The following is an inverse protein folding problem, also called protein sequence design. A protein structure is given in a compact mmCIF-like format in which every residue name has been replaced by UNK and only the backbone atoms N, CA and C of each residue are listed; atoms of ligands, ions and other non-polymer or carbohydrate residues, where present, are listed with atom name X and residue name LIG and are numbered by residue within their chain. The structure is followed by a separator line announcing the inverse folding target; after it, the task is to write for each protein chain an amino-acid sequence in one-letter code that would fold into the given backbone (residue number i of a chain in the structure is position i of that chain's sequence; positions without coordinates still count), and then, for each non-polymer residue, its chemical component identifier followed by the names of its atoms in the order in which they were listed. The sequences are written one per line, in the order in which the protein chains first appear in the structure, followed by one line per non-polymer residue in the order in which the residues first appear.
data_IF_789777431375
#
_entry.id   IF_789777431375
#
_cell.length_a   1.000
_cell.length_b   1.000
_cell.length_c   1.000
_cell.angle_alpha   90.00
_cell.angle_beta   90.00
_cell.angle_gamma   90.00
#
_symmetry.space_group_name_H-M   'P 1'
#
loop_
_entity.id
_entity.type
_entity.pdbx_description
1 polymer ?
#
# COMPACT_ATOMS: atom_id res chain seq x y z
N UNK A 1 -42.70 29.15 -65.81
CA UNK A 1 -40.67 28.89 -66.18
C UNK A 1 -40.58 29.42 -64.74
N UNK A 2 -39.73 28.87 -63.61
CA UNK A 2 -38.64 29.28 -62.79
C UNK A 2 -39.08 30.86 -61.49
N UNK A 3 -39.03 30.69 -60.24
CA UNK A 3 -38.33 29.66 -59.42
C UNK A 3 -39.15 29.97 -57.78
N UNK A 4 -39.12 28.98 -57.10
CA UNK A 4 -38.98 28.41 -56.03
C UNK A 4 -37.75 28.81 -55.02
N UNK A 5 -37.92 29.55 -54.17
CA UNK A 5 -36.75 29.92 -53.05
C UNK A 5 -37.41 29.01 -51.75
N UNK A 6 -36.46 28.27 -51.21
CA UNK A 6 -36.56 27.78 -50.07
C UNK A 6 -35.62 28.25 -49.18
N UNK A 7 -36.55 28.97 -47.73
CA UNK A 7 -35.77 29.76 -46.60
C UNK A 7 -35.24 28.52 -45.92
N UNK A 8 -33.55 28.86 -46.05
CA UNK A 8 -32.28 28.58 -45.45
C UNK A 8 -32.23 28.97 -43.97
N UNK A 9 -32.89 28.06 -42.67
CA UNK A 9 -32.54 28.52 -41.63
C UNK A 9 -31.00 28.14 -41.47
N UNK A 10 -30.53 29.44 -40.64
CA UNK A 10 -28.50 29.39 -40.27
C UNK A 10 -29.16 28.81 -38.31
N UNK A 11 -29.11 27.83 -37.88
CA UNK A 11 -28.61 27.65 -36.87
C UNK A 11 -27.27 28.02 -36.00
N UNK A 12 -26.99 28.84 -35.53
CA UNK A 12 -25.17 29.20 -34.96
C UNK A 12 -24.93 27.54 -34.12
N UNK A 13 -24.44 26.92 -34.37
CA UNK A 13 -24.34 25.97 -33.35
C UNK A 13 -22.42 26.71 -32.74
N UNK A 14 -22.67 26.85 -31.55
CA UNK A 14 -21.67 27.55 -30.87
C UNK A 14 -20.98 26.49 -30.18
N UNK A 15 -20.32 25.95 -30.97
CA UNK A 15 -19.27 25.23 -30.54
C UNK A 15 -18.01 25.61 -29.06
N UNK A 16 -18.88 25.93 -27.89
CA UNK A 16 -17.75 25.80 -26.95
C UNK A 16 -16.24 24.77 -26.72
N UNK A 17 -15.09 25.19 -27.44
CA UNK A 17 -13.71 24.87 -27.22
C UNK A 17 -13.52 25.13 -25.54
N UNK A 18 -13.59 23.65 -25.34
CA UNK A 18 -13.15 23.68 -23.68
C UNK A 18 -11.73 24.03 -24.04
N UNK A 19 -10.79 24.69 -23.70
CA UNK A 19 -9.48 24.93 -23.29
C UNK A 19 -9.17 23.97 -22.43
N UNK A 20 -7.59 23.22 -22.75
CA UNK A 20 -7.34 22.17 -22.20
C UNK A 20 -7.42 23.05 -20.28
N UNK A 21 -7.70 22.09 -19.64
CA UNK A 21 -7.76 22.57 -18.12
C UNK A 21 -6.10 22.45 -17.55
N UNK A 22 -5.39 23.73 -17.66
CA UNK A 22 -4.42 23.32 -16.61
C UNK A 22 -4.11 22.11 -15.80
N UNK A 23 -3.55 21.31 -15.68
CA UNK A 23 -3.25 20.36 -15.14
C UNK A 23 -3.38 20.88 -13.23
N UNK A 24 -4.09 20.42 -12.70
CA UNK A 24 -4.40 21.81 -11.21
C UNK A 24 -3.39 20.97 -9.94
N UNK A 25 -2.82 19.78 -10.54
CA UNK A 25 -1.41 19.51 -9.89
C UNK A 25 -0.48 20.01 -10.49
N UNK A 26 -0.32 21.45 -9.90
CA UNK A 26 0.75 21.89 -10.80
C UNK A 26 2.16 21.54 -11.15
N UNK A 27 3.09 21.75 -11.78
CA UNK A 27 4.72 21.59 -11.77
C UNK A 27 5.54 21.11 -10.68
N UNK A 28 5.10 21.08 -9.10
CA UNK A 28 5.25 20.79 -8.12
C UNK A 28 4.37 19.76 -7.58
N UNK A 29 4.69 18.44 -7.64
CA UNK A 29 3.48 17.45 -7.43
C UNK A 29 3.74 17.04 -5.59
N UNK A 30 2.98 17.47 -4.97
CA UNK A 30 3.06 17.05 -3.41
C UNK A 30 2.41 15.36 -3.42
N UNK A 31 3.48 14.82 -3.33
CA UNK A 31 3.04 13.36 -2.27
C UNK A 31 3.61 12.93 -1.24
N UNK A 32 2.14 12.72 -0.99
CA UNK A 32 2.32 11.83 0.61
C UNK A 32 2.56 10.44 0.74
N UNK A 33 2.64 9.73 1.77
CA UNK A 33 2.79 7.94 2.04
C UNK A 33 2.08 7.78 3.17
N UNK A 34 0.97 7.16 2.39
CA UNK A 34 0.19 6.71 3.74
C UNK A 34 0.35 5.51 3.98
N UNK A 35 -0.21 5.19 5.38
CA UNK A 35 0.45 3.87 5.84
C UNK A 35 -0.94 2.90 6.09
N UNK A 36 -1.38 2.42 4.69
CA UNK A 36 -2.11 1.41 5.30
C UNK A 36 -1.64 -0.24 5.18
N UNK A 37 -2.57 -0.71 5.95
CA UNK A 37 -2.34 -2.08 5.80
C UNK A 37 -2.83 -3.11 5.29
N UNK A 38 -2.76 -4.32 4.93
CA UNK A 38 -3.48 -5.31 4.33
C UNK A 38 -3.75 -6.49 5.03
N UNK A 39 -4.70 -6.81 5.20
CA UNK A 39 -5.47 -7.96 5.90
C UNK A 39 -4.88 -9.44 5.32
N UNK A 40 -4.49 -10.59 6.43
CA UNK A 40 -4.32 -11.94 5.51
C UNK A 40 -5.02 -12.42 4.72
N UNK A 41 -4.76 -13.09 3.48
CA UNK A 41 -5.30 -13.33 2.49
C UNK A 41 -6.58 -14.98 3.64
N UNK A 42 -5.27 -15.69 4.11
CA UNK A 42 -5.84 -16.69 4.95
C UNK A 42 -5.60 -16.78 6.77
N UNK A 43 -6.66 -16.36 7.13
CA UNK A 43 -7.06 -16.38 8.75
C UNK A 43 -6.03 -17.25 9.37
N UNK A 44 -5.57 -16.83 10.52
CA UNK A 44 -4.86 -18.49 11.49
C UNK A 44 -5.69 -17.89 12.52
N UNK A 45 -6.26 -19.16 13.45
CA UNK A 45 -7.06 -19.25 14.17
C UNK A 45 -6.57 -19.79 15.87
N UNK A 46 -6.18 -18.90 16.35
CA UNK A 46 -5.48 -19.66 17.64
C UNK A 46 -4.35 -19.32 17.83
N UNK A 47 -3.65 -19.86 19.57
CA UNK A 47 -2.62 -19.08 19.90
C UNK A 47 -0.86 -19.91 19.17
N UNK A 48 -1.26 -20.92 18.29
CA UNK A 48 0.13 -21.41 17.91
C UNK A 48 -0.05 -21.87 16.70
N UNK A 49 1.56 -22.14 16.38
CA UNK A 49 1.64 -22.34 14.69
C UNK A 49 2.74 -22.74 14.34
N UNK A 50 2.61 -24.01 13.60
CA UNK A 50 3.70 -24.31 12.66
C UNK A 50 3.82 -23.79 11.24
N UNK A 51 5.27 -23.13 11.05
CA UNK A 51 5.93 -23.46 9.79
C UNK A 51 6.65 -23.99 8.54
N UNK A 52 5.68 -25.04 7.94
CA UNK A 52 6.71 -25.74 6.93
C UNK A 52 7.06 -24.60 5.43
N UNK A 53 8.08 -25.28 5.21
CA UNK A 53 8.83 -24.85 3.57
C UNK A 53 9.38 -25.69 3.05
N UNK A 54 8.94 -26.08 1.78
CA UNK A 54 9.17 -27.41 0.86
C UNK A 54 9.18 -26.63 -0.13
N UNK A 55 10.51 -27.69 -1.21
CA UNK A 55 10.28 -27.58 -2.62
C UNK A 55 10.87 -28.60 -3.52
N UNK A 56 10.08 -28.54 -4.39
CA UNK A 56 10.24 -29.67 -5.77
C UNK A 56 10.78 -29.34 -6.78
N UNK A 57 11.43 -27.85 -6.36
CA UNK A 57 11.98 -27.35 -7.89
C UNK A 57 13.80 -27.31 -8.20
N UNK A 58 13.92 -28.03 -8.76
CA UNK A 58 15.62 -28.11 -9.11
C UNK A 58 16.21 -27.13 -8.96
N UNK A 59 16.05 -25.60 -9.36
CA UNK A 59 16.80 -24.06 -9.01
C UNK A 59 16.35 -24.01 -7.78
N UNK A 60 15.67 -24.38 -6.39
CA UNK A 60 15.50 -24.19 -5.35
C UNK A 60 16.52 -24.59 -4.11
N UNK A 61 17.64 -23.37 -3.44
CA UNK A 61 18.15 -24.01 -2.52
C UNK A 61 17.58 -24.37 -1.39
N UNK A 62 18.48 -24.77 -0.49
CA UNK A 62 17.75 -24.41 1.31
C UNK A 62 18.09 -23.02 1.59
N UNK A 63 19.07 -22.78 0.94
CA UNK A 63 19.35 -21.03 1.37
C UNK A 63 18.05 -20.01 1.25
N UNK A 64 17.45 -20.63 -0.25
CA UNK A 64 16.12 -20.06 -0.63
C UNK A 64 14.63 -20.44 0.31
N UNK A 65 14.85 -21.60 0.84
CA UNK A 65 13.39 -21.60 1.89
C UNK A 65 14.00 -21.20 2.94
N UNK A 66 15.77 -21.12 3.44
CA UNK A 66 15.43 -20.27 5.01
C UNK A 66 14.64 -19.49 5.00
N UNK A 67 15.05 -18.50 3.69
CA UNK A 67 14.76 -17.05 3.66
C UNK A 67 13.23 -16.75 3.88
N UNK A 68 12.53 -17.95 2.17
CA UNK A 68 10.70 -17.96 2.58
C UNK A 68 10.20 -18.37 4.30
N UNK A 69 10.89 -18.76 5.06
CA UNK A 69 10.80 -19.62 6.56
C UNK A 69 10.94 -18.63 7.26
N UNK A 70 12.33 -18.02 7.51
CA UNK A 70 12.53 -16.64 8.12
C UNK A 70 11.49 -15.64 7.85
N UNK A 71 11.09 -15.04 6.59
CA UNK A 71 10.31 -14.21 6.42
C UNK A 71 9.08 -14.47 7.25
N UNK A 72 8.28 -15.69 6.95
CA UNK A 72 6.84 -15.78 7.12
C UNK A 72 7.03 -16.34 9.11
N UNK A 73 7.93 -16.58 9.27
CA UNK A 73 7.91 -16.93 10.99
C UNK A 73 8.16 -15.58 11.33
N UNK A 74 8.75 -14.55 10.81
CA UNK A 74 8.77 -12.82 11.76
C UNK A 74 7.80 -12.75 11.44
N UNK A 75 6.88 -12.85 10.22
CA UNK A 75 5.31 -12.18 9.91
C UNK A 75 4.23 -12.69 10.94
N UNK A 76 4.31 -14.00 10.87
CA UNK A 76 3.33 -14.63 12.33
C UNK A 76 3.72 -14.13 13.45
N UNK A 77 5.00 -13.95 13.63
CA UNK A 77 5.13 -13.56 15.56
C UNK A 77 5.15 -12.14 15.27
N UNK A 78 5.19 -11.17 14.53
CA UNK A 78 5.57 -9.60 14.79
C UNK A 78 4.85 -9.25 15.38
N UNK A 79 2.98 -9.69 16.19
CA UNK A 79 2.23 -9.24 16.20
C UNK A 79 2.03 -10.22 17.87
N UNK A 80 2.66 -10.67 18.20
CA UNK A 80 3.40 -11.57 19.37
C UNK A 80 1.78 -12.32 19.46
N UNK A 81 1.12 -12.35 19.01
CA UNK A 81 -0.02 -13.17 19.31
C UNK A 81 -0.24 -14.66 18.77
N UNK A 82 0.27 -15.03 18.13
CA UNK A 82 0.75 -16.26 17.56
C UNK A 82 2.26 -17.00 18.19
N UNK A 83 2.65 -18.33 18.75
CA UNK A 83 3.63 -18.47 19.36
C UNK A 83 3.95 -19.63 18.15
N UNK A 84 5.38 -20.06 17.92
CA UNK A 84 5.77 -21.19 16.68
C UNK A 84 5.97 -22.56 17.36
N UNK A 85 5.52 -23.21 17.42
CA UNK A 85 5.66 -24.44 17.80
C UNK A 85 5.37 -25.84 17.12
N UNK A 86 5.97 -27.38 17.48
CA UNK A 86 6.16 -28.11 16.45
C UNK A 86 4.12 -28.90 15.87
N UNK A 87 4.78 -29.16 14.51
CA UNK A 87 3.51 -29.22 13.68
C UNK A 87 2.25 -30.23 14.63
N UNK A 88 2.50 -30.77 15.82
CA UNK A 88 1.80 -31.76 15.75
C UNK A 88 1.06 -31.16 17.13
N UNK A 89 1.72 -30.42 17.90
CA UNK A 89 0.91 -29.18 18.88
C UNK A 89 0.98 -27.70 18.65
N UNK A 90 0.35 -27.33 17.11
CA UNK A 90 0.23 -26.57 16.53
C UNK A 90 -0.87 -26.52 16.01
N UNK A 91 -2.24 -25.39 16.17
CA UNK A 91 -3.81 -25.22 16.00
C UNK A 91 -3.76 -25.22 14.49
N UNK A 92 -2.78 -24.13 14.20
CA UNK A 92 -2.76 -23.27 12.92
C UNK A 92 -0.93 -24.96 11.96
N UNK A 93 -1.18 -25.05 10.75
CA UNK A 93 -0.07 -25.89 10.30
C UNK A 93 0.00 -24.47 9.08
N UNK A 94 0.95 -23.76 8.73
CA UNK A 94 1.23 -23.02 7.41
C UNK A 94 2.23 -23.83 6.31
N UNK A 95 2.26 -24.38 5.53
CA UNK A 95 2.92 -24.83 4.68
C UNK A 95 3.04 -23.79 3.01
N UNK A 96 4.71 -24.01 2.89
CA UNK A 96 4.68 -23.04 1.51
C UNK A 96 5.60 -24.02 0.39
N UNK A 97 5.03 -24.13 -0.58
CA UNK A 97 5.75 -25.06 -1.42
C UNK A 97 5.92 -23.83 -2.54
N UNK A 98 7.34 -24.45 -3.14
CA UNK A 98 7.81 -23.25 -4.32
C UNK A 98 7.95 -24.57 -5.08
N UNK A 99 7.61 -24.32 -5.75
CA UNK A 99 6.85 -25.40 -7.17
C UNK A 99 8.08 -25.00 -8.86
N UNK A 100 8.44 -23.80 -8.41
CA UNK A 100 9.40 -23.27 -9.90
C UNK A 100 10.43 -22.01 -9.42
N UNK A 101 11.23 -22.27 -10.07
CA UNK A 101 12.43 -21.12 -9.78
C UNK A 101 12.70 -20.79 -10.95
N UNK A 102 12.72 -20.15 -11.73
CA UNK A 102 13.35 -19.58 -13.07
C UNK A 102 14.02 -17.84 -13.22
N UNK A 103 15.34 -17.83 -13.54
CA UNK A 103 15.84 -16.69 -13.78
C UNK A 103 16.83 -16.51 -15.29
N UNK A 104 16.21 -15.47 -15.72
CA UNK A 104 16.79 -15.39 -17.14
C UNK A 104 17.27 -14.04 -17.43
N UNK A 105 18.83 -13.80 -17.57
CA UNK A 105 18.98 -12.72 -18.58
C UNK A 105 20.05 -12.44 -19.90
N UNK A 106 19.17 -12.08 -20.52
CA UNK A 106 19.83 -12.23 -21.96
C UNK A 106 20.57 -10.88 -22.47
N UNK A 107 21.49 -11.14 -22.79
CA UNK A 107 21.80 -9.61 -23.42
C UNK A 107 22.44 -9.88 -24.79
N UNK A 108 21.46 -9.07 -26.01
CA UNK A 108 21.24 -9.35 -27.39
C UNK A 108 22.18 -7.67 -27.93
N UNK A 109 22.13 -7.45 -29.00
CA UNK A 109 22.56 -6.06 -29.94
C UNK A 109 21.39 -5.83 -30.88
N UNK A 110 20.98 -5.15 -30.67
CA UNK A 110 19.47 -4.75 -31.92
C UNK A 110 20.06 -3.29 -32.67
N UNK A 111 20.05 -3.66 -33.82
CA UNK A 111 20.18 -2.17 -34.60
C UNK A 111 18.58 -1.27 -34.97
N UNK A 112 18.90 -0.11 -34.33
CA UNK A 112 18.21 0.83 -34.80
C UNK A 112 18.27 1.93 -35.56
N UNK A 113 17.59 2.55 -35.77
CA UNK A 113 17.61 3.86 -36.90
C UNK A 113 17.26 4.66 -35.77
N UNK A 114 18.43 5.48 -35.76
CA UNK A 114 18.63 6.95 -34.75
C UNK A 114 18.89 7.82 -36.13
N UNK A 115 18.30 9.20 -35.97
CA UNK A 115 18.68 10.13 -36.68
C UNK A 115 19.47 11.12 -36.24
N UNK A 116 20.82 10.90 -36.71
CA UNK A 116 22.06 11.30 -36.29
C UNK A 116 22.73 11.92 -37.02
N UNK A 117 23.91 13.06 -36.88
CA UNK A 117 24.53 14.35 -37.78
C UNK A 117 25.49 13.58 -38.35
N UNK A 118 25.04 13.16 -39.70
CA UNK A 118 25.46 12.28 -40.65
C UNK A 118 27.23 13.08 -41.15
N UNK A 119 26.92 15.01 -41.22
CA UNK A 119 28.20 15.39 -41.98
C UNK A 119 27.73 16.95 -41.56
N UNK A 120 28.55 17.44 -42.43
CA UNK A 120 28.71 19.48 -42.21
C UNK A 120 28.40 19.52 -43.97
N UNK A 121 27.64 20.38 -44.31
CA UNK A 121 27.54 21.13 -45.50
C UNK A 121 27.68 22.80 -45.42
N UNK A 122 28.27 23.00 -46.51
CA UNK A 122 28.74 24.48 -46.21
C UNK A 122 27.80 24.94 -47.29
N UNK A 123 26.94 25.47 -46.90
CA UNK A 123 25.30 26.71 -47.61
C UNK A 123 25.88 28.13 -47.28
N UNK A 124 25.96 28.75 -48.52
CA UNK A 124 26.17 30.54 -48.89
C UNK A 124 24.88 30.99 -47.69
N UNK A 125 25.12 31.37 -46.74
CA UNK A 125 23.95 32.64 -46.40
C UNK A 125 24.44 33.72 -46.82
N UNK A 126 23.48 34.14 -48.14
CA UNK A 126 23.22 35.37 -48.59
C UNK A 126 22.94 36.53 -47.92
N UNK A 127 22.19 36.41 -46.77
CA UNK A 127 22.44 37.96 -45.29
C UNK A 127 23.50 38.22 -45.42
N UNK A 128 24.51 36.99 -44.81
CA UNK A 128 25.97 37.04 -44.13
C UNK A 128 27.19 37.48 -44.88
N UNK A 129 26.65 36.84 -46.65
CA UNK A 129 27.18 36.93 -47.62
C UNK A 129 29.15 36.35 -47.51
N UNK A 130 28.56 35.25 -46.27
CA UNK A 130 30.04 34.17 -46.33
C UNK A 130 29.31 32.82 -46.34
N UNK A 131 29.96 31.33 -46.50
CA UNK A 131 29.81 30.10 -46.68
C UNK A 131 29.43 29.89 -44.80
N UNK A 132 28.30 29.51 -44.80
CA UNK A 132 27.76 29.21 -43.70
C UNK A 132 27.67 27.30 -43.61
N UNK A 133 28.65 26.91 -42.68
CA UNK A 133 28.63 25.11 -42.17
C UNK A 133 26.94 25.22 -41.45
N UNK A 134 26.27 23.98 -42.24
CA UNK A 134 24.93 23.37 -41.17
C UNK A 134 25.56 21.87 -41.38
N UNK A 135 25.04 21.79 -40.20
CA UNK A 135 24.55 20.42 -39.63
C UNK A 135 23.62 19.30 -40.79
N UNK A 136 23.92 18.34 -41.44
CA UNK A 136 23.14 16.98 -42.33
C UNK A 136 22.89 16.34 -41.29
N UNK A 137 21.78 15.82 -41.00
CA UNK A 137 21.43 14.74 -39.95
C UNK A 137 20.41 13.73 -41.58
N UNK A 138 20.80 12.88 -40.79
CA UNK A 138 20.00 11.44 -41.53
C UNK A 138 19.76 10.16 -40.70
N UNK A 139 19.41 9.57 -40.90
CA UNK A 139 18.77 7.91 -40.31
C UNK A 139 20.48 7.38 -40.51
N UNK A 140 20.85 6.67 -39.39
CA UNK A 140 21.77 5.90 -39.30
C UNK A 140 21.58 4.38 -38.30
N UNK A 141 21.59 3.57 -38.87
CA UNK A 141 21.50 2.33 -38.02
C UNK A 141 22.39 2.33 -36.90
N UNK A 142 21.99 2.19 -35.70
CA UNK A 142 23.33 2.09 -34.80
C UNK A 142 23.31 0.61 -34.05
N UNK A 143 24.02 0.31 -33.70
CA UNK A 143 23.66 -0.85 -32.50
C UNK A 143 23.85 -0.49 -31.12
N UNK A 144 22.36 -0.94 -30.45
CA UNK A 144 22.11 -0.39 -29.37
C UNK A 144 21.92 -1.60 -28.30
N UNK A 145 22.62 -1.88 -27.35
CA UNK A 145 22.53 -2.94 -26.76
C UNK A 145 21.12 -3.23 -25.98
N UNK A 146 20.76 -4.04 -26.10
CA UNK A 146 19.19 -4.92 -25.50
C UNK A 146 19.24 -6.11 -24.18
N UNK A 147 18.94 -5.33 -23.04
CA UNK A 147 19.08 -6.08 -22.02
C UNK A 147 17.67 -6.91 -21.97
N UNK A 148 17.56 -8.45 -21.52
CA UNK A 148 16.06 -9.17 -21.50
C UNK A 148 16.39 -9.13 -20.00
N UNK A 149 15.18 -9.11 -19.04
CA UNK A 149 15.41 -9.96 -17.35
C UNK A 149 14.36 -10.75 -17.30
N UNK A 150 14.24 -11.40 -17.37
CA UNK A 150 12.91 -12.37 -17.34
C UNK A 150 13.53 -13.53 -15.93
N UNK A 151 12.15 -13.76 -15.09
CA UNK A 151 12.31 -14.82 -14.56
C UNK A 151 10.91 -14.99 -14.00
N UNK A 152 10.46 -16.45 -13.00
CA UNK A 152 9.70 -16.51 -12.56
C UNK A 152 9.32 -17.16 -10.92
N UNK A 153 8.68 -17.56 -10.11
CA UNK A 153 8.90 -18.46 -9.04
C UNK A 153 7.72 -18.42 -8.96
N UNK A 154 7.18 -19.72 -8.97
CA UNK A 154 5.51 -20.29 -8.34
C UNK A 154 5.75 -20.93 -7.19
N UNK A 155 5.24 -20.13 -5.93
CA UNK A 155 5.17 -20.27 -5.15
C UNK A 155 3.61 -20.60 -4.18
N UNK A 156 3.12 -21.72 -3.55
CA UNK A 156 1.40 -21.73 -2.79
C UNK A 156 1.71 -21.49 -1.30
N UNK A 157 0.48 -21.31 -0.58
CA UNK A 157 0.67 -21.07 0.77
C UNK A 157 -0.36 -21.91 0.72
N UNK A 158 -0.35 -23.26 1.81
CA UNK A 158 -1.15 -23.76 2.16
C UNK A 158 -1.22 -24.10 3.85
N UNK A 159 -2.33 -23.30 4.59
CA UNK A 159 -2.54 -23.46 6.06
C UNK A 159 -3.86 -24.66 6.29
N UNK A 160 -3.34 -25.70 7.18
CA UNK A 160 -4.27 -26.02 7.93
C UNK A 160 -4.64 -25.49 9.10
N UNK A 161 -6.28 -24.74 8.97
CA UNK A 161 -6.77 -24.67 10.09
C UNK A 161 -7.96 -25.40 10.72
N UNK A 162 -8.31 -24.94 12.18
CA UNK A 162 -9.28 -26.10 12.85
C UNK A 162 -10.53 -25.96 11.92
N UNK A 163 -10.90 -24.84 11.69
CA UNK A 163 -12.08 -24.67 10.35
C UNK A 163 -11.57 -25.00 8.81
N UNK A 164 -10.79 -25.96 8.94
CA UNK A 164 -10.09 -26.07 7.23
C UNK A 164 -9.23 -25.93 6.36
N UNK A 165 -8.43 -26.83 5.62
CA UNK A 165 -7.93 -26.16 5.06
C UNK A 165 -8.08 -24.69 3.76
N UNK A 166 -6.91 -24.23 3.96
CA UNK A 166 -7.44 -23.25 2.48
C UNK A 166 -6.21 -22.78 1.87
N UNK A 167 -5.88 -22.52 0.72
CA UNK A 167 -4.77 -22.11 0.09
C UNK A 167 -4.84 -20.34 -0.40
N UNK A 168 -3.42 -19.84 -0.83
CA UNK A 168 -3.36 -18.70 -1.39
C UNK A 168 -1.98 -18.64 -2.50
N UNK A 169 -2.27 -17.79 -3.31
CA UNK A 169 -0.91 -17.95 -4.15
C UNK A 169 -0.07 -16.81 -3.76
N UNK A 170 1.50 -17.36 -3.59
CA UNK A 170 2.68 -16.70 -2.98
C UNK A 170 3.31 -16.21 -4.68
N UNK A 171 2.98 -16.86 -5.82
CA UNK A 171 4.10 -16.59 -7.06
C UNK A 171 3.99 -15.49 -7.36
N UNK A 172 5.44 -15.59 -8.16
CA UNK A 172 5.78 -14.26 -8.84
C UNK A 172 6.69 -14.40 -10.06
N UNK A 173 6.05 -12.78 -11.02
CA UNK A 173 6.97 -12.93 -12.57
C UNK A 173 7.88 -11.28 -12.40
N UNK A 174 8.59 -12.03 -12.78
CA UNK A 174 9.70 -10.25 -13.62
C UNK A 174 9.62 -10.65 -15.05
N UNK A 175 9.32 -9.08 -15.47
CA UNK A 175 9.93 -9.22 -16.80
C UNK A 175 10.23 -8.09 -17.17
N UNK A 176 11.61 -7.71 -17.73
CA UNK A 176 11.28 -6.55 -18.47
C UNK A 176 12.93 -6.29 -19.25
N UNK A 177 13.20 -5.27 -20.48
CA UNK A 177 13.86 -5.02 -21.30
C UNK A 177 14.44 -3.33 -21.42
N UNK A 178 15.57 -3.31 -21.22
CA UNK A 178 16.84 -2.29 -21.00
C UNK A 178 17.17 -2.29 -22.30
N UNK A 179 17.18 -1.24 -23.17
CA UNK A 179 17.82 -0.59 -24.41
C UNK A 179 18.54 0.63 -23.59
N UNK A 180 19.99 0.68 -24.68
CA UNK A 180 20.97 1.71 -24.48
C UNK A 180 21.07 1.80 -23.22
N UNK A 181 21.79 2.80 -23.23
CA UNK A 181 22.40 3.32 -22.18
C UNK A 181 21.70 3.48 -20.71
N UNK A 182 20.26 2.87 -20.86
CA UNK A 182 19.17 2.66 -19.36
C UNK A 182 19.67 2.09 -18.27
N UNK A 183 19.75 2.66 -17.21
CA UNK A 183 20.45 2.17 -15.48
C UNK A 183 19.62 0.89 -14.99
N UNK A 184 20.00 -0.31 -15.43
CA UNK A 184 20.04 -1.58 -14.91
C UNK A 184 19.84 -1.81 -13.58
N UNK A 185 18.07 -1.19 -13.03
CA UNK A 185 18.10 -1.90 -11.49
C UNK A 185 18.91 -2.99 -11.78
N UNK A 186 19.34 -2.72 -9.73
CA UNK A 186 20.10 -3.92 -9.15
C UNK A 186 19.18 -5.71 -9.25
N UNK A 187 18.37 -5.48 -9.14
CA UNK A 187 17.61 -7.12 -8.92
C UNK A 187 17.49 -7.35 -10.46
N UNK A 188 17.86 -6.47 -11.50
CA UNK A 188 18.34 -7.44 -12.92
C UNK A 188 19.65 -7.24 -13.07
N UNK A 189 20.55 -7.00 -12.47
CA UNK A 189 22.15 -6.63 -12.89
C UNK A 189 22.60 -8.25 -13.09
N UNK A 190 22.03 -9.05 -12.13
CA UNK A 190 22.60 -10.78 -12.44
C UNK A 190 21.30 -11.80 -12.68
N UNK A 191 21.84 -12.89 -13.00
CA UNK A 191 21.02 -13.88 -13.09
C UNK A 191 20.38 -14.42 -11.51
N UNK A 192 21.59 -14.11 -10.35
CA UNK A 192 21.41 -14.78 -8.95
C UNK A 192 20.85 -13.45 -8.36
N UNK A 193 21.20 -12.10 -8.76
CA UNK A 193 20.29 -10.97 -7.95
C UNK A 193 18.87 -11.44 -8.52
N UNK A 194 18.33 -11.73 -9.46
CA UNK A 194 16.93 -11.64 -10.15
C UNK A 194 16.30 -13.39 -9.24
N UNK A 195 17.09 -13.74 -9.32
CA UNK A 195 16.55 -15.26 -8.19
C UNK A 195 16.26 -14.72 -6.92
N UNK A 196 17.40 -13.62 -6.58
CA UNK A 196 17.19 -13.54 -4.46
C UNK A 196 16.21 -12.74 -4.67
N UNK A 197 15.70 -11.51 -5.45
CA UNK A 197 14.38 -10.46 -5.87
C UNK A 197 13.44 -11.23 -5.76
N UNK A 198 13.01 -12.58 -6.74
CA UNK A 198 11.83 -13.47 -6.86
C UNK A 198 11.51 -13.98 -5.61
N UNK A 199 13.06 -14.26 -4.84
CA UNK A 199 12.62 -15.45 -3.83
C UNK A 199 12.09 -14.89 -2.66
N UNK A 200 12.49 -13.56 -2.26
CA UNK A 200 12.19 -12.48 -1.68
C UNK A 200 11.02 -11.47 -1.88
N UNK A 201 10.72 -11.11 -3.36
CA UNK A 201 9.18 -11.24 -3.06
C UNK A 201 8.01 -12.39 -2.96
N UNK A 202 8.67 -13.58 -3.05
CA UNK A 202 7.50 -15.26 -3.01
C UNK A 202 7.51 -14.82 -1.56
N UNK A 203 8.41 -14.51 -0.64
CA UNK A 203 8.37 -14.81 0.85
C UNK A 203 7.64 -13.56 1.29
N UNK A 204 7.74 -12.57 0.53
CA UNK A 204 6.96 -10.94 1.26
C UNK A 204 5.21 -11.53 0.70
N UNK A 205 4.98 -12.15 -0.04
CA UNK A 205 3.58 -12.67 -0.73
C UNK A 205 3.33 -13.54 0.10
N UNK A 206 4.26 -14.64 0.79
CA UNK A 206 3.86 -16.17 1.74
C UNK A 206 2.99 -15.29 3.16
N UNK A 207 4.27 -14.28 3.23
CA UNK A 207 3.78 -13.64 4.39
C UNK A 207 2.78 -13.29 4.38
N UNK A 208 2.40 -12.25 3.71
CA UNK A 208 1.06 -11.57 3.38
C UNK A 208 -0.08 -12.19 3.01
N UNK A 209 -0.09 -13.58 2.86
CA UNK A 209 -1.19 -14.25 2.25
C UNK A 209 -1.83 -14.86 4.11
N UNK A 210 -0.62 -14.78 4.89
CA UNK A 210 -1.02 -15.64 6.30
C UNK A 210 -0.94 -14.09 7.88
N UNK A 211 -0.50 -12.94 7.37
CA UNK A 211 -0.28 -11.94 8.77
C UNK A 211 -0.68 -10.75 7.80
N UNK A 212 -1.22 -9.99 8.50
CA UNK A 212 -0.87 -8.65 8.59
C UNK A 212 0.34 -8.00 7.80
N UNK A 213 0.52 -7.32 6.62
CA UNK A 213 1.28 -6.26 6.30
C UNK A 213 1.26 -5.33 5.59
N UNK A 214 1.77 -4.10 5.77
CA UNK A 214 2.20 -2.93 5.30
C UNK A 214 1.77 -2.88 3.73
N UNK A 215 0.73 -2.20 3.45
CA UNK A 215 0.93 -2.03 1.82
C UNK A 215 0.50 -0.37 1.98
N UNK A 216 1.29 0.23 1.88
CA UNK A 216 1.71 1.78 1.81
C UNK A 216 1.13 2.28 0.17
N UNK A 217 0.68 3.35 0.20
CA UNK A 217 0.03 3.94 -0.95
C UNK A 217 0.83 5.36 -1.08
N UNK A 218 0.95 5.79 -2.29
CA UNK A 218 1.27 7.20 -2.29
C UNK A 218 -0.13 8.04 -2.58
N UNK A 219 -0.45 8.91 -2.06
CA UNK A 219 -1.22 9.75 -2.30
C UNK A 219 -0.90 11.16 -2.72
N UNK A 220 -1.52 11.57 -4.07
CA UNK A 220 -1.28 13.09 -4.47
C UNK A 220 -2.23 14.38 -3.78
N UNK A 221 -1.82 14.95 -3.06
CA UNK A 221 -2.15 16.19 -2.57
C UNK A 221 -2.31 17.24 -3.92
N UNK A 222 -3.53 18.03 -4.09
CA UNK A 222 -3.37 19.11 -5.25
C UNK A 222 -3.00 20.21 -4.27
N UNK A 223 -2.31 20.85 -5.14
CA UNK A 223 -1.58 22.43 -5.14
C UNK A 223 -2.01 23.71 -5.79
N UNK A 224 -3.01 24.20 -4.73
CA UNK A 224 -3.28 25.72 -5.31
C UNK A 224 -2.23 26.47 -3.88
N UNK A 225 -2.31 27.40 -4.35
CA UNK A 225 -2.06 28.70 -3.82
C UNK A 225 -2.39 28.37 -1.96
N UNK A 226 -4.17 28.67 -2.51
CA UNK A 226 -4.46 28.64 -0.52
C UNK A 226 -4.41 27.11 -0.11
N UNK A 227 -4.20 26.19 -0.31
CA UNK A 227 -4.24 24.60 -0.05
C UNK A 227 -2.75 24.41 0.91
N UNK A 228 -1.90 25.80 0.70
CA UNK A 228 -0.61 25.29 0.72
C UNK A 228 -0.07 24.88 2.33
N UNK A 229 -0.10 25.72 3.16
CA UNK A 229 -0.57 25.81 4.61
C UNK A 229 -0.91 24.20 5.14
N UNK A 230 -2.15 23.69 4.68
CA UNK A 230 -2.30 22.53 4.94
C UNK A 230 -1.87 21.03 4.88
N UNK A 231 -0.86 22.04 2.77
CA UNK A 231 0.03 20.68 2.39
C UNK A 231 1.15 20.37 3.66
N UNK A 232 1.16 21.94 3.76
CA UNK A 232 2.54 21.71 4.70
C UNK A 232 2.52 20.66 5.67
N UNK A 233 1.22 21.01 6.89
CA UNK A 233 0.79 20.20 8.16
C UNK A 233 0.67 18.61 7.31
N UNK A 234 -0.02 18.31 6.53
CA UNK A 234 -0.10 17.13 5.92
C UNK A 234 1.39 16.31 5.42
N UNK A 235 2.25 16.63 4.83
CA UNK A 235 3.17 16.68 4.92
C UNK A 235 3.55 16.00 6.44
N UNK A 236 3.63 16.75 7.53
CA UNK A 236 4.09 16.74 8.66
C UNK A 236 3.66 15.30 9.58
N UNK A 237 2.44 15.19 8.56
CA UNK A 237 1.70 13.71 9.32
C UNK A 237 0.56 14.11 10.25
N UNK A 238 0.55 15.42 10.09
CA UNK A 238 -0.52 16.56 11.49
C UNK A 238 -1.51 16.44 10.13
N UNK A 239 -2.60 15.63 10.10
CA UNK A 239 -3.48 15.68 9.38
C UNK A 239 -4.93 16.10 9.64
N UNK A 240 -4.93 16.40 11.40
CA UNK A 240 -6.36 16.79 11.67
C UNK A 240 -6.22 18.31 11.49
N UNK A 241 -5.23 18.83 11.74
CA UNK A 241 -4.73 20.65 11.53
C UNK A 241 -4.50 20.80 10.21
N UNK A 242 -4.28 19.51 9.28
CA UNK A 242 -4.07 20.36 7.72
C UNK A 242 -5.79 20.34 7.55
N UNK A 243 -6.78 18.98 7.66
CA UNK A 243 -8.16 19.06 7.30
C UNK A 243 -8.76 20.44 7.94
N UNK A 244 -8.72 20.80 9.30
CA UNK A 244 -8.69 21.88 9.63
C UNK A 244 -8.45 23.27 9.38
N UNK A 245 -6.74 23.56 8.85
CA UNK A 245 -6.52 23.99 7.43
C UNK A 245 -7.30 24.88 6.50
N UNK A 246 -7.41 23.65 5.92
CA UNK A 246 -8.36 23.42 4.48
C UNK A 246 -9.57 24.08 4.66
N UNK A 247 -10.60 23.76 5.86
CA UNK A 247 -11.71 23.51 6.02
C UNK A 247 -12.32 25.36 6.69
N UNK A 248 -10.84 26.10 7.21
CA UNK A 248 -11.03 27.23 7.41
C UNK A 248 -11.45 28.44 6.53
N UNK A 249 -11.53 28.09 5.11
CA UNK A 249 -11.79 28.68 3.97
C UNK A 249 -13.26 28.15 3.17
N UNK A 250 -13.81 28.55 2.67
CA UNK A 250 -15.13 28.44 1.53
C UNK A 250 -14.36 28.71 0.34
N UNK A 251 -14.67 27.17 -0.81
CA UNK A 251 -13.87 27.72 -2.62
C UNK A 251 -15.07 26.92 -2.92
N UNK A 252 -15.11 28.03 -4.15
CA UNK A 252 -15.86 27.40 -5.82
C UNK A 252 -15.39 26.59 -6.54
N UNK A 253 -16.13 26.10 -7.03
CA UNK A 253 -16.02 24.93 -8.37
C UNK A 253 -14.65 24.24 -8.23
N UNK A 254 -13.89 24.20 -9.25
CA UNK A 254 -12.62 23.59 -9.19
C UNK A 254 -11.21 23.55 -8.21
N UNK A 255 -11.48 24.84 -7.17
CA UNK A 255 -10.94 24.71 -6.42
C UNK A 255 -11.43 24.15 -4.76
N UNK A 256 -12.82 23.90 -4.89
CA UNK A 256 -13.30 23.31 -3.93
C UNK A 256 -13.38 21.80 -3.97
N UNK A 257 -13.30 21.49 -5.33
CA UNK A 257 -12.81 20.02 -6.15
C UNK A 257 -11.67 19.80 -5.23
N UNK A 258 -10.38 20.50 -5.34
CA UNK A 258 -9.30 20.51 -5.29
C UNK A 258 -9.14 20.60 -3.66
N UNK A 259 -9.75 21.07 -3.15
CA UNK A 259 -10.07 20.91 -1.33
C UNK A 259 -10.63 19.77 -0.90
N UNK A 260 -11.56 19.39 -1.77
CA UNK A 260 -12.49 17.99 -1.20
C UNK A 260 -11.61 17.00 -1.00
N UNK A 261 -11.00 17.04 -2.66
CA UNK A 261 -9.71 16.19 -2.75
C UNK A 261 -8.67 15.76 -1.67
N UNK A 262 -8.19 16.82 -1.25
CA UNK A 262 -7.25 16.93 0.47
C UNK A 262 -7.95 16.35 1.54
N UNK A 263 -9.04 16.61 1.61
CA UNK A 263 -9.62 16.66 2.74
C UNK A 263 -10.30 14.82 2.66
N UNK A 264 -10.02 14.00 1.61
CA UNK A 264 -10.44 13.00 1.16
C UNK A 264 -9.11 11.95 1.18
N UNK A 265 -8.24 12.74 1.30
CA UNK A 265 -6.64 12.05 1.78
C UNK A 265 -6.59 12.22 2.96
N UNK A 266 -6.78 13.48 4.01
CA UNK A 266 -6.61 13.11 5.28
C UNK A 266 -7.39 12.22 5.92
N UNK A 267 -8.95 12.35 5.59
CA UNK A 267 -9.49 11.00 5.67
C UNK A 267 -9.12 9.62 5.54
N UNK A 268 -8.52 9.12 4.50
CA UNK A 268 -7.83 7.82 4.22
C UNK A 268 -6.64 7.80 5.75
N UNK A 269 -5.88 9.29 5.37
CA UNK A 269 -4.04 9.34 6.62
C UNK A 269 -4.99 8.63 7.71
N UNK A 270 -6.13 9.41 8.60
CA UNK A 270 -6.83 9.06 9.39
C UNK A 270 -7.01 7.96 9.86
N UNK A 271 -8.05 7.19 9.08
CA UNK A 271 -8.21 5.58 9.01
C UNK A 271 -6.75 4.99 9.03
N UNK A 272 -6.26 5.02 8.34
CA UNK A 272 -4.83 4.22 8.84
C UNK A 272 -4.55 4.38 10.24
N UNK A 273 -4.47 4.82 10.59
CA UNK A 273 -3.96 5.47 11.83
C UNK A 273 -4.78 4.27 12.77
N UNK A 274 -5.69 4.14 12.81
CA UNK A 274 -6.79 3.28 13.47
C UNK A 274 -6.92 1.80 12.87
N UNK A 275 -6.79 1.10 14.44
CA UNK A 275 -7.02 -0.07 13.37
C UNK A 275 -8.26 -0.58 12.81
N UNK A 276 -7.90 -1.71 12.04
CA UNK A 276 -8.12 -1.48 10.34
C UNK A 276 -9.49 -2.30 10.71
N UNK A 277 -9.74 -3.40 11.81
CA UNK A 277 -11.06 -3.57 11.76
C UNK A 277 -12.30 -2.81 12.65
N UNK A 278 -11.84 -1.76 12.97
CA UNK A 278 -12.94 -1.00 13.99
C UNK A 278 -13.71 -0.08 13.30
N UNK A 279 -14.63 0.07 13.86
CA UNK A 279 -16.11 0.87 12.89
C UNK A 279 -15.35 2.53 12.53
N UNK A 280 -14.52 3.07 13.80
CA UNK A 280 -13.91 4.37 12.90
C UNK A 280 -13.13 4.29 11.61
N UNK A 281 -12.54 3.34 12.04
CA UNK A 281 -11.18 3.44 10.87
C UNK A 281 -12.31 3.28 9.83
N UNK A 282 -13.67 2.56 9.06
CA UNK A 282 -14.63 2.54 8.14
C UNK A 282 -15.31 3.56 8.09
N UNK A 283 -15.51 4.26 8.95
CA UNK A 283 -16.22 5.31 9.18
C UNK A 283 -15.66 6.82 8.41
N UNK A 284 -13.97 6.61 8.78
CA UNK A 284 -13.22 7.50 8.44
C UNK A 284 -13.17 7.39 6.58
N UNK A 285 -12.53 6.03 6.53
CA UNK A 285 -13.09 5.48 4.49
C UNK A 285 -14.10 5.82 3.99
N UNK A 286 -15.22 5.92 4.24
CA UNK A 286 -16.54 6.23 3.90
C UNK A 286 -16.68 7.57 3.51
N UNK A 287 -16.05 8.77 4.54
CA UNK A 287 -15.82 9.96 4.48
C UNK A 287 -15.01 10.13 3.44
N UNK A 288 -13.54 9.52 2.91
CA UNK A 288 -12.99 9.56 2.17
C UNK A 288 -13.37 9.99 0.82
N UNK A 289 -14.53 8.09 0.81
CA UNK A 289 -14.88 8.04 -0.49
C UNK A 289 -16.00 8.93 -0.90
N UNK A 290 -16.48 9.29 0.12
CA UNK A 290 -17.57 10.45 -0.37
C UNK A 290 -17.32 12.26 -0.77
N UNK A 291 -15.48 12.36 -0.31
CA UNK A 291 -15.26 13.59 -0.51
C UNK A 291 -14.16 13.74 -1.43
N UNK A 292 -13.91 11.99 -2.01
CA UNK A 292 -13.31 11.59 -3.37
C UNK A 292 -14.61 12.15 -4.72
N UNK A 293 -15.60 11.36 -4.54
CA UNK A 293 -17.07 11.43 -5.25
C UNK A 293 -17.50 13.22 -5.77
N UNK A 294 -17.37 13.57 -4.29
CA UNK A 294 -17.79 15.14 -4.33
C UNK A 294 -16.61 15.87 -4.95
N UNK A 295 -15.34 15.59 -5.33
CA UNK A 295 -14.42 16.36 -6.09
C UNK A 295 -14.63 15.93 -7.47
N UNK A 296 -14.72 14.86 -7.87
CA UNK A 296 -15.11 14.24 -9.16
C UNK A 296 -15.95 15.11 -9.68
N UNK A 297 -16.63 14.78 -8.65
CA UNK A 297 -18.63 15.39 -9.65
C UNK A 297 -18.35 16.93 -9.76
N UNK A 298 -17.12 17.49 -9.09
CA UNK A 298 -17.04 19.40 -9.17
C UNK A 298 -16.52 19.35 -10.28
N UNK A 299 -15.35 18.92 -10.37
CA UNK A 299 -14.46 18.69 -11.88
C UNK A 299 -14.34 17.41 -12.30
N UNK A 300 -15.05 16.97 -13.22
CA UNK A 300 -14.62 15.68 -13.85
C UNK A 300 -13.51 15.92 -14.86
N UNK A 301 -13.07 16.81 -15.17
CA UNK A 301 -11.59 16.55 -15.92
C UNK A 301 -10.59 16.36 -15.64
N UNK A 302 -10.56 16.39 -13.90
CA UNK A 302 -9.34 15.99 -13.43
C UNK A 302 -8.91 14.37 -13.02
N UNK A 303 -7.91 13.95 -13.55
CA UNK A 303 -7.51 12.65 -14.16
C UNK A 303 -6.72 12.15 -12.75
N UNK A 304 -6.28 12.85 -12.05
CA UNK A 304 -6.17 12.27 -10.48
C UNK A 304 -7.10 11.91 -9.02
N UNK A 305 -8.55 12.46 -9.72
CA UNK A 305 -9.71 12.02 -8.91
C UNK A 305 -9.88 11.06 -8.86
N UNK A 306 -10.19 10.19 -10.12
CA UNK A 306 -10.52 8.69 -10.07
C UNK A 306 -9.74 7.96 -9.25
N UNK A 307 -8.51 7.69 -9.27
CA UNK A 307 -7.41 6.62 -8.79
C UNK A 307 -7.63 6.43 -7.33
N UNK A 308 -7.88 7.85 -6.81
CA UNK A 308 -8.38 7.38 -5.12
C UNK A 308 -9.51 6.88 -5.06
N UNK A 309 -10.92 7.08 -5.58
CA UNK A 309 -11.71 5.91 -5.34
C UNK A 309 -11.74 4.57 -5.44
N UNK A 310 -11.01 4.37 -6.45
CA UNK A 310 -10.62 2.67 -6.28
C UNK A 310 -9.59 2.64 -5.16
N UNK A 311 -8.94 3.22 -5.01
CA UNK A 311 -8.08 2.53 -3.68
C UNK A 311 -8.81 2.94 -2.69
N UNK A 312 -9.35 3.85 -2.10
CA UNK A 312 -10.72 3.77 -0.76
C UNK A 312 -10.99 2.36 -0.83
N UNK A 313 -12.02 2.12 -1.94
CA UNK A 313 -12.87 1.08 -2.29
C UNK A 313 -12.24 -0.47 -1.86
N UNK A 314 -10.79 -0.57 -2.34
CA UNK A 314 -9.88 -1.81 -1.90
C UNK A 314 -9.69 -1.71 -0.32
N UNK A 315 -10.06 -0.42 0.30
CA UNK A 315 -8.90 0.09 2.11
C UNK A 315 -10.50 -0.63 2.41
N UNK A 316 -11.87 -0.26 2.02
CA UNK A 316 -12.88 -0.44 2.31
C UNK A 316 -13.45 -2.21 2.43
N UNK A 317 -12.81 -2.88 1.48
CA UNK A 317 -12.45 -4.35 1.26
C UNK A 317 -11.42 -5.31 2.52
N UNK A 318 -10.81 -4.54 2.91
CA UNK A 318 -9.59 -4.56 3.39
C UNK A 318 -10.10 -4.52 4.91
N UNK A 319 -10.65 -3.78 5.69
CA UNK A 319 -11.71 -3.41 6.58
C UNK A 319 -12.49 -4.51 6.90
N UNK A 320 -13.62 -4.66 6.00
CA UNK A 320 -14.18 -5.93 5.47
C UNK A 320 -14.00 -7.73 5.77
N UNK A 321 -12.73 -7.72 5.06
CA UNK A 321 -11.97 -8.75 5.23
C UNK A 321 -11.35 -9.22 6.79
N UNK A 322 -11.09 -7.91 7.54
CA UNK A 322 -10.17 -7.92 8.46
C UNK A 322 -11.00 -8.26 10.04
N UNK A 323 -12.40 -7.18 9.51
CA UNK A 323 -13.43 -7.88 11.07
C UNK A 323 -13.85 -9.34 10.43
N UNK A 324 -14.11 -9.96 9.12
CA UNK A 324 -14.98 -11.31 9.56
C UNK A 324 -13.23 -11.96 10.31
N UNK A 325 -12.28 -11.59 10.33
CA UNK A 325 -10.79 -12.02 10.60
C UNK A 325 -11.38 -12.27 12.06
N UNK A 326 -11.47 -11.11 12.59
CA UNK A 326 -11.61 -11.03 14.06
C UNK A 326 -12.69 -11.73 14.32
N UNK A 327 -14.38 -11.68 14.12
CA UNK A 327 -15.13 -12.50 14.03
C UNK A 327 -14.74 -13.88 13.86
N UNK A 328 -14.21 -14.49 13.39
CA UNK A 328 -13.68 -15.88 13.13
C UNK A 328 -12.76 -16.30 14.43
N UNK A 329 -12.13 -15.49 14.47
CA UNK A 329 -11.17 -15.69 16.04
C UNK A 329 -11.83 -16.16 16.63
N UNK A 330 -12.95 -14.66 17.29
CA UNK A 330 -13.57 -14.72 18.84
C UNK A 330 -14.67 -16.00 18.32
N UNK A 331 -15.32 -16.17 17.35
CA UNK A 331 -15.88 -17.49 17.71
C UNK A 331 -15.19 -18.65 17.73
N UNK A 332 -14.19 -19.31 17.34
CA UNK A 332 -12.97 -20.14 17.44
C UNK A 332 -12.49 -19.91 18.95
N UNK A 333 -12.26 -19.53 19.77
CA UNK A 333 -12.08 -18.69 20.96
C UNK A 333 -13.13 -19.54 22.07
N UNK A 334 -14.33 -19.06 21.72
CA UNK A 334 -15.69 -18.89 22.36
C UNK A 334 -15.79 -20.61 22.46
N UNK A 335 -15.96 -21.21 20.96
CA UNK A 335 -15.84 -22.94 20.86
C UNK A 335 -15.09 -23.80 21.51
N UNK A 336 -13.49 -22.78 21.89
CA UNK A 336 -12.59 -23.73 22.84
C UNK A 336 -12.88 -23.59 23.72
N UNK A 337 -13.36 -22.14 24.69
CA UNK A 337 -13.72 -22.18 25.94
C UNK A 337 -14.94 -23.42 25.87
N UNK A 338 -15.82 -23.13 25.51
CA UNK A 338 -17.03 -23.91 25.47
C UNK A 338 -16.36 -25.55 25.92
N UNK A 339 -15.52 -25.68 24.98
CA UNK A 339 -15.11 -27.69 24.95
C UNK A 339 -14.28 -27.99 26.09
N UNK A 340 -13.05 -26.93 26.40
CA UNK A 340 -12.46 -27.02 28.02
C UNK A 340 -13.38 -27.25 28.82
N UNK A 341 -14.14 -26.33 29.14
CA UNK A 341 -15.26 -26.34 30.20
C UNK A 341 -15.77 -27.75 30.22
N UNK A 342 -16.37 -28.48 29.07
CA UNK A 342 -17.20 -29.55 29.25
C UNK A 342 -16.75 -30.67 29.40
N UNK A 343 -14.85 -31.04 28.96
CA UNK A 343 -13.82 -31.64 29.24
C UNK A 343 -13.66 -31.93 30.85
N UNK A 344 -13.54 -30.86 31.48
CA UNK A 344 -13.45 -30.82 33.21
C UNK A 344 -14.48 -30.97 33.64
N UNK A 345 -16.10 -30.70 33.38
CA UNK A 345 -17.06 -31.25 33.94
C UNK A 345 -17.15 -32.62 34.10
N UNK A 346 -16.72 -33.27 32.63
CA UNK A 346 -16.78 -34.64 32.54
C UNK A 346 -16.02 -35.60 33.72
N UNK A 347 -14.55 -34.65 34.00
CA UNK A 347 -13.74 -35.20 34.75
C UNK A 347 -13.69 -34.90 36.45
N UNK A 348 -14.58 -34.18 36.66
CA UNK A 348 -14.97 -34.45 37.97
C UNK A 348 -15.67 -35.44 38.61
N UNK A 349 -14.85 -36.32 39.32
CA UNK A 349 -15.67 -37.14 40.28
C UNK A 349 -17.25 -36.59 40.76
N UNK A 350 -18.41 -37.11 40.33
CA UNK A 350 -19.51 -37.28 40.93
C UNK A 350 -19.52 -37.30 42.59
N UNK A 351 -20.07 -36.18 43.53
CA UNK A 351 -19.84 -35.89 44.72
C UNK A 351 -20.25 -37.17 45.27
N UNK A 352 -19.56 -38.60 45.82
CA UNK A 352 -20.11 -39.34 46.28
C UNK A 352 -21.54 -39.16 47.67
N UNK A 353 -22.56 -38.84 47.15
CA UNK A 353 -23.42 -39.09 48.39
C UNK A 353 -23.20 -38.97 49.70
N UNK A 354 -22.66 -38.06 50.55
CA UNK A 354 -22.42 -37.79 51.90
C UNK A 354 -23.92 -38.48 52.33
N UNK A 355 -23.62 -39.44 53.47
CA UNK A 355 -24.33 -39.57 54.27
C UNK A 355 -25.13 -38.92 55.26
N UNK A 356 -26.41 -38.47 55.06
CA UNK A 356 -27.36 -37.60 55.80
C UNK A 356 -26.69 -37.41 57.46
N UNK A 357 -26.19 -36.86 58.27
CA UNK A 357 -26.35 -36.33 59.58
C UNK A 357 -27.35 -35.41 60.10
N UNK A 358 -27.97 -35.82 61.33
CA UNK A 358 -28.95 -35.26 61.12
C UNK A 358 -28.65 -33.97 61.67
N UNK A 359 -29.85 -32.49 61.84
CA UNK A 359 -29.80 -31.60 62.41
C UNK A 359 -30.00 -31.49 64.20
N UNK A 360 -28.86 -30.44 64.61
CA UNK A 360 -29.23 -29.72 65.98
C UNK A 360 -29.14 -28.39 65.70
N UNK A 361 -30.10 -27.50 66.62
CA UNK A 361 -30.38 -26.35 66.62
C UNK A 361 -29.79 -25.46 67.56
N UNK A 362 -29.55 -23.98 66.60
CA UNK A 362 -29.43 -22.50 67.31
C UNK A 362 -29.87 -22.50 68.71
N UNK A 363 -29.38 -21.46 69.18
CA UNK A 363 -29.86 -20.22 69.14
C UNK A 363 -28.52 -18.92 69.78
N UNK A 364 -29.32 -17.75 69.81
CA UNK A 364 -29.09 -16.45 69.06
C UNK A 364 -28.68 -15.39 69.32
N UNK A 365 -28.64 -14.26 68.88
CA UNK A 365 -27.84 -12.97 68.96
C UNK A 365 -28.42 -12.18 69.64
N UNK A 366 -27.12 -11.35 70.32
CA UNK A 366 -27.40 -10.16 70.83
C UNK A 366 -26.47 -8.95 70.67
N UNK A 367 -26.68 -7.86 70.75
CA UNK A 367 -26.87 -6.63 70.18
C UNK A 367 -26.06 -5.74 71.87
N UNK A 368 -24.89 -4.58 71.71
CA UNK A 368 -24.80 -3.52 72.26
C UNK A 368 -23.48 -3.10 72.05
N UNK A 369 -23.49 -1.89 71.40
CA UNK A 369 -22.61 -0.71 71.88
C UNK A 369 -23.01 0.14 73.25
N UNK A 370 -21.81 0.83 73.77
CA UNK A 370 -21.44 2.17 72.83
C UNK A 370 -19.82 2.90 73.26
N UNK A 371 -19.34 3.71 72.14
CA UNK A 371 -18.22 4.87 72.59
C UNK A 371 -17.59 5.06 73.74
N UNK A 372 -16.39 5.73 73.45
CA UNK A 372 -15.52 6.59 73.97
C UNK A 372 -14.70 7.40 72.94
N UNK A 373 -14.95 8.43 73.09
CA UNK A 373 -14.30 9.40 72.65
C UNK A 373 -13.12 9.69 73.08
N UNK A 374 -11.78 10.20 72.46
CA UNK A 374 -10.51 11.28 72.48
C UNK A 374 -9.47 11.32 71.56
N UNK A 375 -8.89 12.01 70.80
CA UNK A 375 -8.56 13.42 70.63
C UNK A 375 -7.60 13.38 70.55
N UNK A 376 -7.23 14.36 68.92
CA UNK A 376 -6.06 15.00 68.57
C UNK A 376 -4.73 14.98 68.73
N UNK A 377 -4.47 14.82 67.70
CA UNK A 377 -3.23 15.86 67.77
C UNK A 377 -2.74 15.98 65.71
N UNK A 378 -2.81 16.80 64.90
CA UNK A 378 -2.04 17.42 63.35
C UNK A 378 -0.73 17.64 64.65
N UNK A 379 -0.16 17.51 63.43
CA UNK A 379 0.96 19.00 62.87
C UNK A 379 1.15 19.63 61.16
N UNK A 380 0.73 20.49 60.78
CA UNK A 380 0.38 21.21 59.40
C UNK A 380 1.57 21.17 58.77
N UNK A 381 2.17 21.67 57.16
CA UNK A 381 2.82 21.96 56.54
C UNK A 381 4.47 22.62 56.50
N UNK A 382 5.43 22.59 56.15
CA UNK A 382 5.77 23.43 55.71
C UNK A 382 7.08 23.83 54.51
N UNK A 383 6.25 25.05 54.35
CA UNK A 383 6.68 25.73 52.71
C UNK A 383 7.81 26.42 52.94
N UNK A 384 9.04 26.52 51.91
CA UNK A 384 10.03 27.69 51.27
C UNK A 384 10.41 28.35 51.87
N UNK A 385 11.91 29.07 51.46
CA UNK A 385 11.95 29.54 50.54
C UNK A 385 13.54 29.15 50.12
N UNK A 386 14.20 29.41 48.64
CA UNK A 386 15.25 30.15 48.37
C UNK A 386 15.94 29.61 47.02
N UNK A 387 15.92 30.29 45.81
CA UNK A 387 16.68 30.75 45.11
C UNK A 387 17.81 32.31 45.22
N UNK A 388 18.41 33.05 43.98
CA UNK A 388 19.09 32.22 43.14
C UNK A 388 20.78 32.47 43.39
N UNK A 389 21.33 31.87 41.99
CA UNK A 389 22.54 32.93 41.47
C UNK A 389 23.01 32.57 40.01
N UNK A 390 23.45 32.82 38.81
CA UNK A 390 24.37 32.51 37.77
C UNK A 390 26.00 32.57 37.75
N UNK A 391 26.40 31.71 37.43
CA UNK A 391 26.81 32.78 36.16
C UNK A 391 28.01 31.98 35.03
N UNK A 392 27.30 33.13 33.92
CA UNK A 392 27.98 33.35 32.63
C UNK A 392 29.13 31.37 31.86
N UNK A 393 29.20 31.99 30.83
CA UNK A 393 30.40 31.80 29.76
C UNK A 393 30.93 30.32 29.44
N UNK A 394 30.99 30.24 28.14
CA UNK A 394 31.25 29.31 27.34
C UNK A 394 33.20 28.89 27.42
N UNK A 395 33.37 27.79 26.82
CA UNK A 395 34.02 28.13 25.04
C UNK A 395 33.65 27.12 24.46
N UNK A 396 33.50 27.17 22.97
CA UNK A 396 34.17 26.76 21.79
C UNK A 396 34.83 25.59 21.69
N UNK A 397 34.87 24.58 20.78
CA UNK A 397 35.02 23.60 20.38
C UNK A 397 34.08 23.04 19.09
N UNK A 398 34.31 23.22 17.62
CA UNK A 398 34.69 22.26 16.55
C UNK A 398 34.49 21.54 15.90
N UNK A 399 34.01 21.82 14.56
CA UNK A 399 33.61 20.73 13.36
C UNK A 399 34.60 19.33 13.11
N UNK A 400 33.79 18.42 12.66
CA UNK A 400 34.10 18.45 11.24
C UNK A 400 32.44 18.02 10.58
N UNK A 401 32.31 18.41 9.26
CA UNK A 401 32.88 18.52 8.25
C UNK A 401 31.85 17.57 6.82
N UNK A 402 31.14 17.65 6.28
CA UNK A 402 30.68 17.06 5.23
C UNK A 402 30.23 16.00 4.86
N UNK A 403 28.98 15.86 4.25
CA UNK A 403 28.17 14.84 3.26
C UNK A 403 27.08 15.65 2.83
N UNK A 404 27.62 16.45 1.14
CA UNK A 404 26.70 17.04 0.36
C UNK A 404 25.71 15.89 0.13
N UNK A 405 24.39 15.40 0.18
CA UNK A 405 23.53 14.92 -0.69
C UNK A 405 22.88 16.21 -1.34
N UNK A 406 23.35 15.65 -2.46
CA UNK A 406 22.79 16.51 -3.92
C UNK A 406 21.07 15.81 -4.23
N UNK A 407 20.46 15.93 -3.87
CA UNK A 407 19.03 15.75 -4.70
C UNK A 407 19.25 15.98 -5.93
N UNK A 408 19.37 15.96 -6.89
CA UNK A 408 19.52 15.79 -8.90
C UNK A 408 18.34 14.84 -9.29
N UNK A 409 17.14 16.26 -9.06
CA UNK A 409 15.84 16.43 -9.47
C UNK A 409 16.08 15.69 -11.09
N UNK A 410 14.91 14.20 -10.96
CA UNK A 410 14.90 13.46 -11.81
C UNK A 410 13.59 13.56 -12.44
N UNK A 411 13.61 14.01 -13.74
CA UNK A 411 12.45 14.14 -14.57
C UNK A 411 11.63 12.88 -15.25
N UNK A 412 11.22 12.07 -14.50
CA UNK A 412 10.82 10.94 -15.60
C UNK A 412 9.49 11.92 -16.75
N UNK A 413 10.22 11.57 -17.70
CA UNK A 413 9.17 11.39 -19.01
C UNK A 413 7.98 10.12 -19.17
N UNK A 414 6.99 10.33 -18.97
CA UNK A 414 6.06 9.48 -19.80
C UNK A 414 6.02 9.30 -21.42
N UNK A 415 6.17 8.30 -21.33
CA UNK A 415 6.12 7.56 -22.52
C UNK A 415 5.00 7.54 -23.12
N UNK A 416 4.31 7.50 -24.17
CA UNK A 416 2.61 7.05 -24.30
C UNK A 416 3.00 5.80 -24.78
N UNK A 417 1.16 5.01 -24.62
CA UNK A 417 1.33 3.75 -24.86
C UNK A 417 0.81 3.02 -26.16
N UNK A 418 2.11 1.79 -25.86
CA UNK A 418 1.97 0.94 -27.30
C UNK A 418 0.63 0.83 -28.53
N UNK A 419 0.11 1.27 -29.90
CA UNK A 419 -0.36 1.19 -30.62
C UNK A 419 -1.30 -0.24 -30.77
N UNK A 420 -2.26 -0.89 -30.54
CA UNK A 420 -2.86 -1.85 -30.95
C UNK A 420 -2.66 -2.01 -32.36
N UNK A 421 -1.83 -3.52 -32.70
CA UNK A 421 -1.94 -3.69 -34.29
C UNK A 421 -3.05 -3.44 -35.01
N UNK A 422 -3.00 -3.01 -36.23
CA UNK A 422 -4.20 -3.68 -37.22
C UNK A 422 -4.55 -4.62 -37.61
N UNK A 423 -5.88 -4.95 -38.12
CA UNK A 423 -6.17 -6.30 -38.74
C UNK A 423 -5.72 -6.49 -39.87
N UNK A 424 -5.42 -8.04 -39.97
CA UNK A 424 -4.68 -7.82 -41.55
C UNK A 424 -5.75 -8.63 -42.32
N UNK A 425 -5.89 -8.15 -43.60
CA UNK A 425 -7.34 -8.29 -44.55
C UNK A 425 -7.50 -9.99 -44.77
N UNK A 426 -8.97 -10.05 -44.64
CA UNK A 426 -9.29 -11.27 -45.15
C UNK A 426 -9.34 -11.61 -46.07
N UNK A 427 -8.59 -12.91 -46.97
CA UNK A 427 -8.79 -13.43 -48.06
C UNK A 427 -9.64 -14.01 -48.11
N UNK A 428 -10.74 -13.51 -49.29
CA UNK A 428 -11.76 -13.93 -50.34
C UNK A 428 -11.77 -15.59 -50.60
N UNK A 429 -12.68 -16.26 -49.71
CA UNK A 429 -12.72 -17.18 -50.26
C UNK A 429 -13.89 -17.49 -51.57
N UNK A 430 -13.77 -18.25 -52.97
CA UNK A 430 -14.49 -18.12 -54.09
C UNK A 430 -15.89 -19.19 -53.84
N UNK A 431 -16.62 -18.21 -53.61
CA UNK A 431 -18.12 -19.43 -53.99
C UNK A 431 -18.39 -20.61 -54.88
N UNK A 432 -18.46 -21.55 -54.44
CA UNK A 432 -19.29 -23.22 -55.49
C UNK A 432 -21.07 -22.57 -55.27
N UNK A 433 -21.57 -22.71 -56.62
CA UNK A 433 -22.63 -22.92 -56.21
C UNK A 433 -23.29 -24.34 -56.44
N UNK A 434 -24.00 -24.54 -55.07
CA UNK A 434 -25.10 -25.46 -55.38
C UNK A 434 -26.34 -25.47 -56.50
N UNK A 435 -27.15 -26.88 -57.12
CA UNK A 435 -27.94 -26.95 -57.75
C UNK A 435 -28.88 -26.43 -56.89
#
# INVERSE_FOLDING_TARGET
MRSIRPLAWLALWTLALALPAAAKFGMSKTKVTLRRTRPPEIPLLGETVSVDVASRARGVSDRHLDVIRRRVQEAVTADKSLRIVEAKSADNVVRVDVDDLEARINENVTYEERYVKIGERQEWDDKKKKMVTKDVYGNRREPVRVRTARGRVGARVAVETPAGQRTADAGTSYEREFKGDVRVPEEAASESQLENSLVDEAARRAAAAVSFSPDPVEAMLAVDGELKDGNRLAQAGLWKEAMASWSARTFKGDKEASRLHNVGVAHEALAYAMPIDSAEHRAELEQAADAYKKALALDPGEKYFAEPIQRVQASLEYAGAARRYADEARRWHEERSKRSASASRAKRPEPAAAPATPAAAAPPAEAAAPARRRAAATPAPRTDPAAPVAPKAAPKAAAPADALSASSGVSLQLEPPPRSPSPSPSTCRTGRPPR
#
